data_IF_376824939533
#
_entry.id   IF_376824939533
#
_cell.length_a   1.000
_cell.length_b   1.000
_cell.length_c   1.000
_cell.angle_alpha   90.00
_cell.angle_beta   90.00
_cell.angle_gamma   90.00
#
_symmetry.space_group_name_H-M   'P 1'
#
loop_
_entity.id
_entity.type
_entity.pdbx_description
1 polymer ?
#
# COMPACT_ATOMS: atom_id res chain seq x y z
N UNK A 1 -9.64 12.74 4.04
CA UNK A 1 -8.79 11.27 3.27
C UNK A 1 -10.17 10.31 2.66
N UNK A 2 -10.61 10.00 1.89
CA UNK A 2 -11.27 9.10 1.63
C UNK A 2 -11.39 7.32 2.48
N UNK A 3 -12.09 6.83 3.05
CA UNK A 3 -12.07 6.14 3.79
C UNK A 3 -10.89 4.82 3.89
N UNK A 4 -10.61 4.38 2.53
CA UNK A 4 -10.09 2.84 1.79
C UNK A 4 -8.58 3.67 1.71
N UNK A 5 -8.37 4.24 1.45
CA UNK A 5 -6.95 5.55 1.42
C UNK A 5 -6.10 5.67 3.34
N UNK A 6 -6.98 5.26 4.08
CA UNK A 6 -6.70 5.46 5.52
C UNK A 6 -5.50 4.56 5.97
N UNK A 7 -4.23 5.45 6.27
CA UNK A 7 -2.92 4.58 7.09
C UNK A 7 -3.87 4.29 8.85
N UNK A 8 -2.71 3.29 9.39
CA UNK A 8 -3.19 2.25 10.11
C UNK A 8 -3.06 3.47 11.13
N UNK A 9 -2.10 4.81 11.17
CA UNK A 9 -2.06 5.73 12.78
C UNK A 9 -3.63 6.57 12.71
N UNK A 10 -4.29 7.01 11.39
CA UNK A 10 -5.06 7.39 11.18
C UNK A 10 -6.40 6.63 11.75
N UNK A 11 -6.72 5.55 11.46
CA UNK A 11 -7.64 4.28 11.30
C UNK A 11 -7.39 4.08 13.48
N UNK A 12 -6.28 4.07 14.05
CA UNK A 12 -6.23 3.96 15.42
C UNK A 12 -6.07 5.36 15.98
N UNK A 13 -6.13 6.29 15.76
CA UNK A 13 -6.54 7.77 16.64
C UNK A 13 -5.36 7.81 16.75
N UNK A 14 -4.19 7.90 16.31
CA UNK A 14 -2.64 8.67 16.57
C UNK A 14 -2.70 9.66 15.74
N UNK A 15 -1.51 10.20 16.72
CA UNK A 15 -1.28 11.76 15.68
C UNK A 15 -0.59 11.05 14.46
N UNK A 16 -0.74 12.06 13.49
CA UNK A 16 0.27 11.63 12.58
C UNK A 16 0.59 13.14 11.65
N UNK A 17 1.20 12.85 10.76
CA UNK A 17 1.75 13.79 10.22
C UNK A 17 1.68 13.20 8.36
N UNK A 18 2.49 14.29 7.35
CA UNK A 18 2.07 14.20 6.02
C UNK A 18 2.95 12.69 5.38
N UNK A 19 3.53 12.16 6.37
CA UNK A 19 3.78 10.33 5.96
C UNK A 19 2.11 9.64 5.45
N UNK A 20 1.07 9.95 6.39
CA UNK A 20 -0.09 9.48 5.84
C UNK A 20 -0.16 9.73 4.40
N UNK A 21 0.29 11.16 3.86
CA UNK A 21 0.17 11.28 2.35
C UNK A 21 0.94 10.13 1.23
N UNK A 22 2.06 9.43 1.65
CA UNK A 22 2.48 8.37 1.66
C UNK A 22 1.73 7.08 1.56
N UNK A 23 1.31 6.84 2.20
CA UNK A 23 0.86 5.59 2.44
C UNK A 23 -0.69 5.63 1.59
N UNK A 24 -0.99 7.28 1.23
CA UNK A 24 -2.28 7.43 -0.02
C UNK A 24 -1.80 7.10 -1.47
N UNK A 25 -0.44 7.46 -1.37
CA UNK A 25 0.37 7.51 -3.01
C UNK A 25 0.70 5.80 -2.93
N UNK A 26 0.57 4.98 -2.15
CA UNK A 26 1.13 3.42 -2.43
C UNK A 26 -0.04 2.90 -2.79
N UNK A 27 -1.54 3.43 -2.00
CA UNK A 27 -2.33 2.99 -2.43
C UNK A 27 -3.53 3.04 -3.67
N UNK A 28 -2.84 4.44 -3.97
CA UNK A 28 -3.28 5.57 -5.39
C UNK A 28 -2.67 4.30 -6.45
N UNK A 29 -1.50 4.26 -6.79
CA UNK A 29 -0.30 3.37 -7.60
C UNK A 29 -0.88 2.41 -7.44
N UNK A 30 -0.84 1.23 -6.29
CA UNK A 30 -2.26 0.25 -6.45
C UNK A 30 -3.31 0.03 -7.60
N UNK A 31 -4.26 0.92 -6.70
CA UNK A 31 -5.39 1.05 -8.10
C UNK A 31 -5.31 1.46 -9.25
N UNK A 32 -4.24 2.01 -9.34
CA UNK A 32 -4.00 2.53 -11.55
C UNK A 32 -3.40 1.64 -11.61
N UNK A 33 -2.61 0.59 -11.14
CA UNK A 33 -2.29 -0.56 -11.82
C UNK A 33 -2.81 -1.58 -12.03
N UNK A 34 -3.26 -1.96 -10.78
CA UNK A 34 -4.52 -3.11 -10.45
C UNK A 34 -5.63 -2.74 -10.90
N UNK A 35 -6.58 -3.82 -11.19
CA UNK A 35 -7.69 -4.11 -11.50
C UNK A 35 -8.91 -3.84 -10.26
N UNK A 36 -8.12 -3.88 -9.17
CA UNK A 36 -9.33 -4.05 -7.69
C UNK A 36 -8.44 -2.92 -6.78
N UNK A 37 -9.06 -2.47 -5.96
CA UNK A 37 -7.93 -1.74 -4.40
C UNK A 37 -7.89 -2.47 -3.89
N UNK A 38 -6.64 -1.80 -3.37
CA UNK A 38 -5.37 -2.55 -2.16
C UNK A 38 -6.01 -3.09 -1.21
N UNK A 39 -6.85 -2.26 -0.42
CA UNK A 39 -7.70 -2.32 0.61
C UNK A 39 -9.43 -2.15 0.31
N UNK A 40 -9.93 -3.00 0.50
CA UNK A 40 -11.32 -2.94 0.72
C UNK A 40 -12.51 -1.80 2.18
N UNK A 41 -11.70 -2.98 3.53
CA UNK A 41 -12.42 -2.19 4.51
C UNK A 41 -13.75 -1.98 4.30
N UNK A 42 -14.04 -2.56 4.19
CA UNK A 42 -15.89 -2.72 3.61
C UNK A 42 -16.64 -4.34 4.33
N UNK A 43 -17.76 -3.97 5.17
CA UNK A 43 -18.08 -5.07 5.89
C UNK A 43 -19.73 -4.73 5.59
N UNK A 44 -20.56 -5.38 4.85
CA UNK A 44 -21.66 -5.31 4.64
C UNK A 44 -21.90 -3.73 3.61
N UNK A 45 -20.90 -3.59 2.76
CA UNK A 45 -20.79 -1.95 2.12
C UNK A 45 -20.90 -0.86 3.02
N UNK A 46 -20.29 -0.77 4.30
CA UNK A 46 -19.57 0.17 4.90
C UNK A 46 -18.72 -0.34 5.28
N UNK A 47 -17.92 1.27 5.70
CA UNK A 47 -16.31 1.41 6.41
C UNK A 47 -16.43 0.68 7.37
N UNK A 48 -14.85 -0.43 7.33
CA UNK A 48 -15.21 -1.34 9.06
C UNK A 48 -13.70 -0.78 9.39
N UNK A 49 -13.50 -0.63 10.28
CA UNK A 49 -11.67 -0.26 10.80
C UNK A 49 -11.76 -1.36 11.34
N UNK A 50 -11.79 -2.94 11.67
CA UNK A 50 -11.80 -4.32 12.12
C UNK A 50 -11.37 -5.06 10.54
N UNK A 51 -12.05 -4.82 9.58
CA UNK A 51 -12.14 -5.46 8.06
C UNK A 51 -10.42 -4.56 7.26
N UNK A 52 -10.68 -3.80 7.84
CA UNK A 52 -9.57 -2.63 7.45
C UNK A 52 -7.95 -3.19 7.63
N UNK A 53 -7.97 -3.45 8.94
CA UNK A 53 -6.47 -3.93 9.84
C UNK A 53 -6.73 -4.99 9.53
N UNK A 54 -7.36 -5.90 9.73
CA UNK A 54 -6.91 -7.57 9.53
C UNK A 54 -6.77 -7.59 8.12
N UNK A 55 -6.78 -6.64 6.68
CA UNK A 55 -6.56 -6.95 5.17
C UNK A 55 -4.86 -6.58 5.39
N UNK A 56 -4.65 -5.30 6.43
CA UNK A 56 -3.34 -4.77 6.75
C UNK A 56 -2.32 -5.45 7.05
N UNK A 57 -2.45 -6.52 8.10
CA UNK A 57 -1.94 -7.43 8.66
C UNK A 57 -1.81 -8.71 7.47
N UNK A 58 -3.08 -9.14 6.65
CA UNK A 58 -2.77 -9.83 5.50
C UNK A 58 -1.77 -9.81 4.73
N UNK A 59 -1.87 -8.44 4.20
CA UNK A 59 -0.41 -7.30 3.31
C UNK A 59 0.30 -7.46 3.62
N UNK A 60 1.10 -6.92 5.45
CA UNK A 60 2.32 -6.13 5.68
C UNK A 60 2.66 -7.29 6.80
N UNK A 61 2.25 -8.16 7.33
CA UNK A 61 2.62 -8.66 8.56
C UNK A 61 2.01 -7.93 9.68
N UNK A 62 2.19 -8.80 11.12
CA UNK A 62 1.50 -8.58 11.83
C UNK A 62 2.50 -6.90 12.00
N UNK A 63 1.52 -5.55 13.04
CA UNK A 63 2.37 -4.58 13.61
C UNK A 63 3.40 -4.96 14.77
N UNK A 64 4.66 -4.26 14.50
CA UNK A 64 5.39 -4.35 15.47
C UNK A 64 5.55 -3.78 16.69
N UNK A 65 5.83 -4.19 17.73
CA UNK A 65 5.10 -4.01 19.46
C UNK A 65 5.47 -2.44 19.52
N UNK A 66 6.54 -1.69 19.49
CA UNK A 66 6.32 -0.29 19.29
C UNK A 66 5.23 0.67 18.66
N UNK A 67 4.62 -0.15 17.22
CA UNK A 67 3.71 0.67 16.79
C UNK A 67 2.63 0.40 18.00
N UNK A 68 2.21 -0.88 18.15
CA UNK A 68 0.91 -1.54 18.74
C UNK A 68 0.78 -0.30 20.69
N UNK A 69 2.15 0.13 21.25
CA UNK A 69 1.96 0.94 22.38
C UNK A 69 1.88 2.07 22.16
N UNK A 70 1.80 2.99 20.95
CA UNK A 70 1.36 4.11 20.67
C UNK A 70 -0.08 4.42 20.44
N UNK A 71 -0.95 4.14 20.63
CA UNK A 71 -2.48 3.82 20.80
C UNK A 71 -3.02 2.72 21.71
N UNK A 72 -3.84 3.16 22.48
CA UNK A 72 -5.09 2.53 23.59
C UNK A 72 -5.89 1.69 22.79
N UNK A 73 -6.28 2.58 21.50
CA UNK A 73 -7.16 1.83 20.45
C UNK A 73 -6.65 0.51 19.88
N UNK A 74 -5.22 0.39 20.28
CA UNK A 74 -4.78 -0.91 19.62
C UNK A 74 -5.30 -2.28 20.03
N UNK A 75 -5.76 -1.77 21.46
CA UNK A 75 -5.85 -3.17 22.18
C UNK A 75 -7.61 -3.46 21.98
N UNK A 76 -7.98 -3.06 21.36
CA UNK A 76 -9.90 -3.13 20.57
C UNK A 76 -9.20 -4.39 19.55
N UNK A 77 -8.29 -4.70 18.99
CA UNK A 77 -7.73 -5.87 17.68
C UNK A 77 -6.94 -6.12 17.89
N UNK A 78 -5.88 -6.02 18.63
CA UNK A 78 -4.83 -6.78 19.41
C UNK A 78 -4.46 -7.03 20.81
N UNK A 79 -4.17 -8.01 21.03
CA UNK A 79 -3.60 -8.66 22.54
C UNK A 79 -2.16 -8.24 23.00
N UNK A 80 -1.89 -8.27 24.22
CA UNK A 80 -0.65 -7.99 25.06
C UNK A 80 0.46 -8.43 24.43
N UNK A 81 0.74 -9.86 23.45
CA UNK A 81 1.44 -10.26 23.35
C UNK A 81 1.48 -9.80 21.84
N UNK A 82 0.71 -8.82 20.93
CA UNK A 82 0.35 -8.37 19.33
C UNK A 82 -0.23 -9.36 18.66
N UNK A 83 -0.54 -10.25 19.06
CA UNK A 83 -1.56 -11.49 18.30
C UNK A 83 -2.76 -10.35 18.10
N UNK A 84 -2.93 -10.79 16.80
CA UNK A 84 -4.24 -10.85 16.25
C UNK A 84 -5.70 -11.28 17.11
N UNK A 85 -6.45 -10.43 18.19
CA UNK A 85 -7.87 -10.81 18.79
C UNK A 85 -9.03 -10.53 17.85
N UNK A 86 -8.99 -9.94 17.20
CA UNK A 86 -10.20 -9.35 15.88
C UNK A 86 -11.30 -10.49 15.98
N UNK A 87 -12.39 -10.17 15.98
CA UNK A 87 -13.70 -10.75 15.15
C UNK A 87 -13.72 -11.30 14.18
N UNK A 88 -13.23 -10.79 13.34
CA UNK A 88 -12.83 -11.22 11.69
C UNK A 88 -11.40 -11.92 11.52
N UNK A 89 -11.21 -13.19 10.83
CA UNK A 89 -10.01 -13.38 10.62
C UNK A 89 -9.22 -13.01 9.74
N UNK A 90 -7.53 -13.00 9.80
CA UNK A 90 -6.89 -12.70 8.82
C UNK A 90 -7.36 -13.12 7.43
N UNK A 91 -7.47 -12.51 6.50
CA UNK A 91 -7.31 -12.60 5.33
C UNK A 91 -6.63 -13.54 4.53
N UNK A 92 -6.50 -14.59 4.00
CA UNK A 92 -5.09 -15.46 3.06
C UNK A 92 -4.84 -14.36 2.19
N UNK A 93 -4.00 -13.73 1.97
CA UNK A 93 -3.91 -12.64 0.76
C UNK A 93 -2.21 -12.53 1.34
N UNK A 94 -1.69 -11.64 0.26
CA UNK A 94 -0.47 -11.38 0.05
C UNK A 94 0.10 -9.86 -1.24
N UNK A 95 0.68 -9.43 -1.13
CA UNK A 95 1.18 -8.02 -2.24
C UNK A 95 1.77 -9.36 -3.79
N UNK A 96 2.01 -10.38 -3.03
CA UNK A 96 2.62 -11.21 -4.49
C UNK A 96 1.41 -12.08 -5.06
N UNK A 97 0.52 -12.53 -4.06
CA UNK A 97 -0.64 -13.40 -4.35
C UNK A 97 -1.50 -12.28 -5.34
N UNK A 98 -1.48 -10.84 -5.03
CA UNK A 98 -2.86 -10.02 -5.21
C UNK A 98 -2.21 -9.29 -6.94
N UNK A 99 -0.85 -8.95 -6.91
CA UNK A 99 -0.11 -8.49 -8.22
C UNK A 99 -0.10 -9.80 -8.99
N UNK A 100 -1.05 -9.51 -10.43
CA UNK A 100 -0.44 -9.99 -11.29
C UNK A 100 -0.48 -9.66 -12.89
N UNK A 101 -0.56 -8.00 -12.86
CA UNK A 101 0.06 -7.13 -14.08
C UNK A 101 1.38 -6.82 -14.47
N UNK A 102 1.99 -7.62 -13.59
CA UNK A 102 3.23 -7.15 -13.74
C UNK A 102 4.28 -8.82 -13.81
N UNK A 103 5.38 -8.59 -14.36
CA UNK A 103 6.08 -9.88 -14.53
C UNK A 103 7.86 -9.98 -14.79
N UNK A 104 8.25 -10.77 -14.24
CA UNK A 104 9.60 -10.62 -14.21
C UNK A 104 10.58 -9.22 -13.14
N UNK A 105 11.10 -8.97 -14.02
CA UNK A 105 12.03 -7.96 -12.66
C UNK A 105 10.76 -6.90 -12.08
N UNK A 106 10.37 -6.43 -13.55
CA UNK A 106 9.61 -5.33 -13.16
C UNK A 106 8.40 -5.47 -12.02
N UNK A 107 8.23 -6.66 -12.00
CA UNK A 107 7.09 -7.12 -10.84
C UNK A 107 8.10 -7.24 -9.52
N UNK A 108 9.40 -7.16 -9.73
CA UNK A 108 9.91 -7.25 -8.41
C UNK A 108 10.43 -5.71 -7.63
N UNK A 109 10.63 -5.07 -8.83
CA UNK A 109 10.70 -3.64 -8.65
C UNK A 109 9.17 -2.64 -7.89
N UNK A 110 8.40 -3.28 -8.87
CA UNK A 110 6.96 -3.14 -8.16
C UNK A 110 6.60 -2.91 -6.89
N UNK A 111 6.55 -4.67 -6.59
CA UNK A 111 6.50 -5.21 -4.64
C UNK A 111 7.58 -4.74 -4.07
N UNK A 112 8.89 -4.03 -4.44
CA UNK A 112 9.77 -3.72 -3.34
C UNK A 112 9.48 -2.23 -3.32
N UNK A 113 8.81 -1.07 -4.17
CA UNK A 113 8.39 -0.27 -4.11
C UNK A 113 7.43 -0.03 -2.95
N UNK A 114 6.04 -0.91 -3.44
CA UNK A 114 5.13 -1.34 -2.48
C UNK A 114 5.68 -1.60 -0.59
N UNK A 115 6.78 -2.51 -0.64
CA UNK A 115 7.19 -2.53 0.62
C UNK A 115 7.81 -1.39 1.57
N UNK A 116 8.39 -0.67 0.99
CA UNK A 116 8.98 0.80 1.16
C UNK A 116 7.51 1.49 1.72
N UNK A 117 6.71 1.86 1.35
CA UNK A 117 5.55 2.34 1.46
C UNK A 117 4.83 2.11 2.39
N UNK A 118 4.59 0.56 3.05
CA UNK A 118 3.65 0.36 3.47
C UNK A 118 3.93 -0.46 5.17
N UNK A 119 5.27 0.24 5.42
CA UNK A 119 5.86 0.19 6.88
C UNK A 119 4.83 0.20 7.67
N UNK A 120 4.43 -0.45 8.84
CA UNK A 120 3.45 0.03 10.08
C UNK A 120 3.66 1.56 10.86
N UNK A 121 5.28 1.41 10.66
CA UNK A 121 5.76 2.40 11.62
C UNK A 121 6.01 3.55 10.74
N UNK A 122 4.86 5.39 10.72
CA UNK A 122 5.12 6.17 9.60
C UNK A 122 6.56 6.51 9.63
N UNK A 123 7.64 6.46 10.31
CA UNK A 123 8.77 7.21 10.39
C UNK A 123 9.72 6.22 9.15
N UNK A 124 9.29 5.14 9.38
CA UNK A 124 10.16 4.16 8.78
C UNK A 124 9.80 4.16 6.97
N UNK A 125 8.61 5.13 6.65
CA UNK A 125 8.13 5.41 5.28
C UNK A 125 9.39 6.42 4.81
N UNK A 126 8.77 6.12 3.22
CA UNK A 126 9.90 7.32 2.00
C UNK A 126 9.31 8.25 2.57
N UNK A 127 10.45 9.82 2.24
CA UNK A 127 9.73 10.58 1.91
C UNK A 127 8.85 10.85 0.57
N UNK A 128 8.11 11.95 0.15
CA UNK A 128 8.03 12.12 -1.26
C UNK A 128 9.32 12.68 -2.48
N UNK A 129 10.10 12.48 -1.72
CA UNK A 129 11.30 13.33 -2.42
C UNK A 129 12.19 11.88 -2.56
N UNK A 130 12.13 11.34 -1.75
CA UNK A 130 13.15 9.67 -2.14
C UNK A 130 12.13 8.90 -3.30
N UNK A 131 10.51 9.35 -2.82
CA UNK A 131 9.96 8.04 -3.87
C UNK A 131 10.19 8.26 -5.48
N UNK A 132 10.73 9.65 -6.00
CA UNK A 132 10.43 10.30 -7.17
C UNK A 132 11.94 9.95 -7.56
N UNK A 133 12.99 9.43 -7.12
CA UNK A 133 13.99 8.37 -7.42
C UNK A 133 14.63 7.05 -6.95
N UNK A 134 12.62 6.49 -6.50
CA UNK A 134 12.86 5.20 -7.07
C UNK A 134 12.85 4.31 -7.94
N UNK A 135 13.93 3.30 -8.11
CA UNK A 135 14.13 2.43 -9.21
C UNK A 135 12.56 2.47 -10.45
N UNK A 136 11.52 1.85 -9.68
CA UNK A 136 10.21 1.94 -10.33
C UNK A 136 9.92 2.99 -11.08
N UNK A 137 9.86 4.59 -10.62
CA UNK A 137 9.83 5.82 -11.70
C UNK A 137 11.57 5.97 -12.58
N UNK A 138 12.83 5.52 -11.78
CA UNK A 138 13.59 6.09 -12.43
C UNK A 138 14.22 5.41 -13.59
N UNK A 139 13.12 4.10 -13.94
CA UNK A 139 13.10 2.93 -15.18
C UNK A 139 13.29 3.63 -16.39
N UNK A 140 12.11 4.54 -15.82
CA UNK A 140 11.31 5.83 -17.24
C UNK A 140 12.55 6.51 -17.81
N UNK A 141 12.98 7.46 -16.80
CA UNK A 141 13.79 8.38 -17.01
C UNK A 141 15.41 7.44 -17.90
N UNK A 142 15.66 6.65 -16.93
CA UNK A 142 17.12 5.84 -17.63
C UNK A 142 16.92 4.64 -19.17
N UNK A 143 15.83 4.74 -18.95
CA UNK A 143 15.06 3.73 -20.31
C UNK A 143 15.17 5.04 -21.45
N UNK A 144 14.24 5.87 -21.44
CA UNK A 144 14.83 7.39 -22.18
C UNK A 144 16.16 7.66 -22.71
N UNK A 145 16.85 7.50 -21.65
CA UNK A 145 18.48 8.27 -21.93
C UNK A 145 19.02 6.99 -22.93
N UNK A 146 18.45 5.70 -23.02
CA UNK A 146 18.80 4.55 -23.35
C UNK A 146 17.98 3.80 -24.74
N UNK A 147 18.06 4.13 -25.88
CA UNK A 147 17.11 3.76 -26.88
C UNK A 147 16.56 2.24 -26.71
N UNK A 148 16.78 1.53 -26.19
CA UNK A 148 16.29 0.00 -26.14
C UNK A 148 15.57 0.10 -24.84
N UNK A 149 14.22 -0.16 -24.15
CA UNK A 149 13.30 -0.57 -23.30
C UNK A 149 12.48 0.17 -23.25
N UNK A 150 11.21 -0.40 -23.67
CA UNK A 150 9.69 0.44 -22.80
C UNK A 150 9.30 -0.08 -21.09
N UNK A 151 9.76 0.82 -20.44
CA UNK A 151 9.49 0.60 -19.36
C UNK A 151 7.92 0.80 -18.55
N UNK A 152 7.69 0.36 -17.32
CA UNK A 152 6.75 -0.27 -16.57
C UNK A 152 5.60 1.54 -16.68
N UNK A 153 6.00 2.35 -16.91
CA UNK A 153 5.08 3.83 -17.53
C UNK A 153 5.01 4.12 -18.57
N UNK A 154 5.42 3.12 -19.43
CA UNK A 154 4.61 3.15 -20.94
C UNK A 154 3.22 2.27 -21.06
N UNK A 155 3.13 1.35 -20.13
CA UNK A 155 2.03 0.51 -19.91
C UNK A 155 0.89 1.59 -19.64
N UNK A 156 1.04 2.12 -18.53
CA UNK A 156 0.21 3.11 -17.18
C UNK A 156 -0.49 4.15 -18.24
N UNK A 157 0.34 4.81 -19.31
CA UNK A 157 -0.62 5.32 -20.95
C UNK A 157 -1.18 4.96 -21.73
N UNK A 158 -0.96 3.31 -21.75
CA UNK A 158 -1.39 2.47 -22.77
C UNK A 158 -2.91 2.31 -22.68
N UNK A 159 -3.33 1.75 -21.53
CA UNK A 159 -4.65 1.83 -21.15
C UNK A 159 -5.99 2.54 -20.75
N UNK A 160 -5.17 3.93 -20.67
CA UNK A 160 -5.64 4.94 -21.50
C UNK A 160 -6.02 4.94 -22.62
N UNK A 161 -6.97 4.48 -23.53
CA UNK A 161 -7.83 4.57 -24.54
C UNK A 161 -7.69 5.97 -25.31
N UNK A 162 -6.96 6.44 -26.03
CA UNK A 162 -7.18 7.46 -26.73
C UNK A 162 -8.29 7.81 -27.43
N UNK A 163 -9.16 9.03 -26.96
CA UNK A 163 -10.33 8.91 -27.95
C UNK A 163 -9.53 9.27 -29.21
N UNK A 164 -10.71 8.78 -30.09
CA UNK A 164 -10.30 8.80 -31.46
C UNK A 164 -11.28 10.25 -31.97
N UNK A 165 -10.66 11.12 -32.12
CA UNK A 165 -11.18 12.27 -32.65
C UNK A 165 -11.48 12.33 -34.34
#
# INVERSE_FOLDING_TARGET
MPGIYRAAEVILGMEWVWKVDIWSVGTTVWNLTQDNHLIFAKKNGLLDDEQHLAEMVSLMGPPPPEFLRRSERCRQFWDEQGNWKGSLSIPEQSLEIREHQFSGPDRELFLNFLRRIFPWVPDERPTAEDLVYDDVLMQWIISKSNKMNLPVFCALFRTAGAPVW
#
